data_IF_198074899982
#
_entry.id   IF_198074899982
#
_cell.length_a   1.000
_cell.length_b   1.000
_cell.length_c   1.000
_cell.angle_alpha   90.00
_cell.angle_beta   90.00
_cell.angle_gamma   90.00
#
_symmetry.space_group_name_H-M   'P 1'
#
loop_
_entity.id
_entity.type
_entity.pdbx_description
1 polymer ?
#
# COMPACT_ATOMS: atom_id res chain seq x y z
N UNK A 1 41.92 -13.96 45.48
CA UNK A 1 41.72 -12.42 45.02
C UNK A 1 41.39 -11.91 43.99
N UNK A 2 40.78 -11.54 43.18
CA UNK A 2 40.44 -11.09 42.14
C UNK A 2 41.59 -9.78 41.99
N UNK A 3 42.02 -9.88 40.87
CA UNK A 3 43.01 -8.65 40.40
C UNK A 3 42.28 -7.35 39.92
N UNK A 4 43.35 -6.15 40.43
CA UNK A 4 42.81 -4.91 39.66
C UNK A 4 42.77 -4.28 38.60
N UNK A 5 41.69 -4.64 38.27
CA UNK A 5 41.11 -4.08 36.30
C UNK A 5 42.50 -3.28 35.81
N UNK A 6 42.65 -2.04 36.51
CA UNK A 6 43.20 -1.21 36.51
C UNK A 6 45.03 -1.34 36.57
N UNK A 7 45.44 -1.81 37.47
CA UNK A 7 46.80 -2.03 37.65
C UNK A 7 47.08 -4.06 37.17
N UNK A 8 46.20 -4.95 37.02
CA UNK A 8 46.09 -5.95 37.38
C UNK A 8 46.92 -6.80 37.81
N UNK A 9 47.17 -6.51 39.50
CA UNK A 9 48.04 -7.08 40.67
C UNK A 9 47.08 -7.31 41.87
N UNK A 10 46.77 -8.18 42.15
CA UNK A 10 45.78 -8.70 43.15
C UNK A 10 46.42 -8.03 44.44
N UNK A 11 46.66 -7.36 45.34
CA UNK A 11 47.16 -6.54 46.81
C UNK A 11 46.07 -6.69 47.68
N UNK A 12 47.12 -7.20 48.86
CA UNK A 12 46.55 -7.58 50.41
C UNK A 12 46.33 -6.40 50.62
N UNK A 13 44.90 -5.69 51.45
CA UNK A 13 45.27 -4.67 52.71
C UNK A 13 44.63 -3.35 51.85
N UNK A 14 44.96 -3.16 50.38
CA UNK A 14 44.12 -1.90 49.54
C UNK A 14 42.66 -2.16 49.42
N UNK A 15 42.26 -0.87 49.81
CA UNK A 15 40.84 -0.98 49.58
C UNK A 15 40.24 -0.66 48.33
N UNK A 16 38.82 -1.67 48.11
CA UNK A 16 38.65 -1.73 47.02
C UNK A 16 37.45 -1.46 46.02
N UNK A 17 36.94 -0.53 45.37
CA UNK A 17 35.77 -0.95 44.66
C UNK A 17 35.36 -2.00 43.61
N UNK A 18 33.86 -1.82 43.24
CA UNK A 18 33.45 -2.51 41.92
C UNK A 18 33.04 -1.88 41.02
N UNK A 19 33.80 -1.78 39.62
CA UNK A 19 33.01 -1.18 38.80
C UNK A 19 31.79 -1.64 38.24
N UNK A 20 30.65 -0.44 37.85
CA UNK A 20 29.45 -0.71 37.83
C UNK A 20 29.25 -1.13 36.33
N UNK A 21 30.11 -1.14 35.24
CA UNK A 21 29.66 -1.64 34.37
C UNK A 21 29.88 -3.42 33.90
N UNK A 22 30.94 -3.90 34.31
CA UNK A 22 31.71 -5.13 34.73
C UNK A 22 31.44 -5.31 35.37
N UNK A 23 31.32 -5.15 36.59
CA UNK A 23 31.86 -5.78 38.17
C UNK A 23 32.93 -6.39 38.50
N UNK A 24 34.37 -6.06 37.69
CA UNK A 24 35.12 -6.29 38.21
C UNK A 24 35.98 -4.98 39.22
N UNK A 25 37.15 -5.41 39.47
CA UNK A 25 37.58 -4.80 41.30
C UNK A 25 38.39 -4.08 40.62
N UNK A 26 38.78 -2.79 41.50
CA UNK A 26 39.39 -1.84 41.51
C UNK A 26 40.13 -1.36 42.70
N UNK A 27 41.04 -1.31 42.73
CA UNK A 27 41.72 -0.49 44.18
C UNK A 27 41.60 0.99 43.95
N UNK A 28 41.16 1.57 44.85
CA UNK A 28 40.64 2.66 44.99
C UNK A 28 41.83 3.55 45.11
N UNK A 29 43.16 3.37 45.11
CA UNK A 29 44.21 4.12 45.03
C UNK A 29 44.64 4.32 43.63
N UNK A 30 44.15 2.96 42.91
CA UNK A 30 44.98 3.16 41.16
C UNK A 30 44.02 4.08 40.77
N UNK A 31 43.21 4.18 41.14
CA UNK A 31 42.00 5.79 40.77
C UNK A 31 41.99 6.90 41.26
N UNK A 32 43.04 7.56 42.19
CA UNK A 32 43.58 8.72 42.97
C UNK A 32 42.31 8.96 44.47
N UNK A 33 41.22 7.91 44.43
CA UNK A 33 40.36 7.95 45.55
C UNK A 33 41.23 7.32 46.96
N UNK A 34 40.29 7.97 47.86
CA UNK A 34 39.98 7.40 48.99
C UNK A 34 39.05 6.67 49.69
N UNK A 35 39.38 6.05 50.92
CA UNK A 35 38.14 5.23 51.67
C UNK A 35 37.01 6.27 52.14
N UNK A 36 37.16 7.32 52.24
CA UNK A 36 36.34 8.69 52.67
C UNK A 36 35.27 8.74 51.43
N UNK A 37 35.67 8.78 50.08
CA UNK A 37 35.34 8.97 48.67
C UNK A 37 34.08 7.61 48.34
N UNK A 38 34.51 6.44 49.11
CA UNK A 38 33.44 5.54 48.92
C UNK A 38 32.27 5.57 49.51
N UNK A 39 32.69 6.15 50.80
CA UNK A 39 31.05 6.12 51.55
C UNK A 39 30.49 7.54 50.84
N UNK A 40 30.64 8.85 50.53
CA UNK A 40 30.29 9.54 49.54
C UNK A 40 29.38 8.97 48.11
N UNK A 41 30.09 8.15 47.79
CA UNK A 41 29.69 7.36 46.41
C UNK A 41 28.33 6.49 46.17
N UNK A 42 28.47 5.94 47.92
CA UNK A 42 27.50 4.81 48.15
C UNK A 42 26.60 5.26 48.52
N UNK A 43 26.22 6.36 49.71
CA UNK A 43 25.59 6.76 50.34
C UNK A 43 24.66 7.45 50.20
N UNK A 44 24.64 8.68 49.44
CA UNK A 44 24.04 9.82 49.10
C UNK A 44 23.37 10.30 47.62
N UNK A 45 24.18 9.60 47.02
CA UNK A 45 23.86 9.90 45.17
C UNK A 45 24.01 8.88 44.76
N UNK A 46 22.96 8.07 44.10
CA UNK A 46 22.65 7.31 43.45
C UNK A 46 23.51 7.52 41.86
N UNK A 47 23.91 8.69 41.45
CA UNK A 47 24.00 9.47 40.16
C UNK A 47 25.62 9.48 39.56
N UNK A 48 26.91 8.61 41.02
CA UNK A 48 27.81 8.41 40.66
C UNK A 48 28.20 7.42 40.31
N UNK A 49 28.78 6.74 39.13
CA UNK A 49 29.14 5.13 38.71
C UNK A 49 30.53 5.12 38.69
N UNK A 50 31.24 4.30 38.73
CA UNK A 50 32.30 4.22 38.48
C UNK A 50 32.48 3.29 37.35
N UNK A 51 33.14 3.62 36.92
CA UNK A 51 33.19 3.02 35.11
C UNK A 51 34.83 2.49 35.50
N UNK A 52 35.04 1.35 35.03
CA UNK A 52 36.53 0.84 34.78
C UNK A 52 36.95 1.27 33.29
N UNK A 53 38.50 1.64 33.18
CA UNK A 53 38.74 2.51 31.50
C UNK A 53 38.62 1.64 30.35
N UNK A 54 38.36 0.45 30.40
CA UNK A 54 37.67 -0.73 29.42
C UNK A 54 36.45 -0.63 29.32
N UNK A 55 35.75 -0.11 30.41
CA UNK A 55 34.16 -0.05 29.89
C UNK A 55 33.54 1.64 29.95
N UNK A 56 34.53 1.94 30.08
CA UNK A 56 34.51 3.91 29.51
C UNK A 56 35.00 4.11 28.08
N UNK A 57 35.37 3.11 27.47
CA UNK A 57 35.70 2.86 25.64
C UNK A 57 34.79 2.53 25.38
N UNK A 58 34.04 1.42 26.06
CA UNK A 58 32.89 0.87 25.18
C UNK A 58 31.71 1.99 25.67
N UNK A 59 31.56 2.42 26.84
CA UNK A 59 30.48 3.75 26.63
C UNK A 59 31.04 5.22 25.49
N UNK A 60 32.40 5.04 25.39
CA UNK A 60 32.30 6.21 24.45
C UNK A 60 32.12 5.73 23.10
N UNK A 61 32.44 4.30 22.20
CA UNK A 61 32.07 3.86 20.95
C UNK A 61 30.55 3.12 21.20
N UNK A 62 29.34 3.58 21.97
CA UNK A 62 28.60 3.06 21.96
C UNK A 62 27.51 4.81 21.89
N UNK A 63 27.95 5.65 22.17
CA UNK A 63 27.34 7.30 21.91
C UNK A 63 27.56 7.21 20.51
N UNK A 64 28.29 7.26 19.94
CA UNK A 64 28.92 6.91 17.96
C UNK A 64 27.56 6.04 17.20
N UNK A 65 26.96 5.48 17.81
CA UNK A 65 26.36 4.07 17.13
C UNK A 65 24.72 4.80 17.41
N UNK A 66 24.29 5.70 18.49
CA UNK A 66 23.27 6.40 17.86
C UNK A 66 23.17 7.63 17.09
N UNK A 67 24.40 8.48 16.95
CA UNK A 67 24.62 9.28 15.71
C UNK A 67 23.96 8.23 14.51
N UNK A 68 25.35 7.60 14.30
CA UNK A 68 25.33 6.57 13.14
C UNK A 68 23.99 5.98 12.92
N UNK A 69 23.01 5.03 13.44
CA UNK A 69 21.68 4.97 13.45
C UNK A 69 20.94 6.04 12.89
N UNK A 70 21.14 7.30 13.62
CA UNK A 70 19.91 8.18 13.29
C UNK A 70 20.11 8.31 11.58
N UNK A 71 22.09 8.57 11.31
CA UNK A 71 22.01 9.44 10.22
C UNK A 71 21.92 8.72 9.29
N UNK A 72 21.52 6.55 9.37
CA UNK A 72 20.92 5.99 8.10
C UNK A 72 19.37 6.00 8.46
N UNK A 73 18.87 5.89 9.32
CA UNK A 73 17.36 6.20 9.49
C UNK A 73 16.68 7.69 8.30
N UNK A 74 17.55 8.66 8.48
CA UNK A 74 17.61 9.89 7.59
C UNK A 74 18.18 9.93 6.23
N UNK A 75 19.24 8.74 5.90
CA UNK A 75 19.32 8.64 4.68
C UNK A 75 18.16 7.52 4.01
N UNK A 76 17.82 6.54 4.70
CA UNK A 76 16.55 5.79 4.19
C UNK A 76 15.66 6.41 3.90
N UNK A 77 15.18 7.02 4.82
CA UNK A 77 13.69 8.17 4.88
C UNK A 77 13.85 9.21 3.30
N UNK A 78 15.06 9.42 2.87
CA UNK A 78 15.12 10.86 1.91
C UNK A 78 15.37 9.55 0.59
N UNK A 79 16.15 8.70 0.60
CA UNK A 79 15.70 7.64 -0.41
C UNK A 79 14.52 7.21 -1.01
N UNK A 80 13.69 6.43 -0.18
CA UNK A 80 12.41 6.37 -0.12
C UNK A 80 11.50 7.16 -0.86
N UNK A 81 11.53 8.38 0.01
CA UNK A 81 10.74 9.58 -0.74
C UNK A 81 11.18 10.43 -2.01
N UNK A 82 12.59 10.14 -2.32
CA UNK A 82 12.53 10.49 -3.96
C UNK A 82 12.38 9.02 -4.80
N UNK A 83 12.44 7.82 -4.20
CA UNK A 83 12.05 7.15 -5.25
C UNK A 83 10.18 7.11 -5.32
N UNK A 84 9.42 7.46 -4.02
CA UNK A 84 7.90 7.49 -4.46
C UNK A 84 7.57 8.45 -5.00
N UNK A 85 8.34 9.81 -5.37
CA UNK A 85 8.29 11.48 -5.62
C UNK A 85 8.71 10.84 -7.52
N UNK A 86 9.84 10.04 -7.87
CA UNK A 86 10.04 9.47 -9.19
C UNK A 86 8.94 8.61 -9.94
N UNK A 87 8.52 8.19 -9.29
CA UNK A 87 7.44 6.51 -9.67
C UNK A 87 5.97 7.74 -9.81
N UNK A 88 5.91 8.74 -8.76
CA UNK A 88 4.63 9.40 -8.88
C UNK A 88 4.55 10.73 -10.21
N UNK A 89 5.80 11.16 -10.67
CA UNK A 89 6.23 11.64 -12.13
C UNK A 89 5.92 11.25 -12.89
N UNK A 90 6.98 10.05 -13.15
CA UNK A 90 6.73 8.56 -14.28
C UNK A 90 5.06 8.55 -14.43
N UNK A 91 4.39 8.50 -13.28
CA UNK A 91 2.67 8.07 -13.40
C UNK A 91 1.95 9.30 -14.01
N UNK A 92 1.99 10.54 -13.53
CA UNK A 92 1.93 11.84 -14.32
C UNK A 92 2.28 12.11 -15.50
N UNK A 93 3.36 11.60 -15.99
CA UNK A 93 4.34 11.73 -17.35
C UNK A 93 3.23 10.71 -18.40
N UNK A 94 2.80 9.54 -17.77
CA UNK A 94 2.59 8.46 -18.71
C UNK A 94 0.80 9.09 -19.07
N UNK A 95 0.29 10.06 -18.20
CA UNK A 95 -1.52 10.47 -18.37
C UNK A 95 -1.32 10.49 -19.43
N UNK A 96 -0.46 11.10 -20.37
CA UNK A 96 -0.32 10.75 -21.84
C UNK A 96 -1.41 10.03 -22.95
N UNK A 97 -1.32 8.47 -22.16
CA UNK A 97 -2.44 7.11 -22.72
C UNK A 97 -3.43 7.08 -21.70
N UNK A 98 -3.87 8.49 -21.25
CA UNK A 98 -5.54 7.65 -20.79
C UNK A 98 -5.86 7.64 -22.27
N UNK A 99 -6.67 6.75 -21.73
CA UNK A 99 -8.13 6.62 -23.34
C UNK A 99 -9.12 7.86 -22.63
N UNK A 100 -9.44 8.47 -23.69
CA UNK A 100 -9.95 9.79 -24.07
C UNK A 100 -11.87 9.08 -22.72
N UNK A 101 -11.76 10.09 -21.83
CA UNK A 101 -12.66 9.66 -21.23
C UNK A 101 -13.84 9.52 -21.92
N UNK A 102 -14.34 10.28 -23.55
CA UNK A 102 -15.04 10.43 -24.55
C UNK A 102 -15.26 8.52 -24.87
N UNK A 103 -13.79 8.21 -25.58
CA UNK A 103 -13.87 6.93 -25.46
C UNK A 103 -14.59 5.66 -24.50
N UNK A 104 -13.70 5.69 -22.97
CA UNK A 104 -14.56 4.80 -22.47
C UNK A 104 -16.07 4.79 -22.45
N UNK A 105 -16.75 5.77 -22.34
CA UNK A 105 -18.00 6.51 -22.44
C UNK A 105 -18.83 5.88 -23.88
N UNK A 106 -18.57 6.21 -24.69
CA UNK A 106 -19.07 5.32 -25.73
C UNK A 106 -18.71 4.10 -26.07
N UNK A 107 -17.70 3.47 -25.45
CA UNK A 107 -17.78 2.14 -25.85
C UNK A 107 -19.21 1.47 -24.83
N UNK A 108 -19.30 1.65 -23.54
CA UNK A 108 -20.66 1.46 -22.61
C UNK A 108 -21.51 2.00 -23.17
N UNK A 109 -21.78 3.02 -23.68
CA UNK A 109 -23.13 3.23 -24.35
C UNK A 109 -23.54 2.95 -25.73
N UNK A 110 -22.70 2.15 -26.33
CA UNK A 110 -22.33 1.30 -27.57
C UNK A 110 -23.00 0.05 -26.71
N UNK A 111 -22.63 -0.90 -25.80
CA UNK A 111 -22.70 -2.00 -25.00
C UNK A 111 -23.82 -1.92 -24.87
N UNK A 112 -24.54 -0.87 -24.18
CA UNK A 112 -25.88 -1.25 -23.71
C UNK A 112 -26.87 -0.70 -24.58
N UNK A 113 -26.63 -0.10 -25.60
CA UNK A 113 -27.17 -0.15 -27.29
C UNK A 113 -27.27 -1.70 -27.82
N UNK A 114 -26.25 -2.52 -27.97
CA UNK A 114 -25.86 -3.74 -28.10
C UNK A 114 -26.82 -4.92 -27.42
N UNK A 115 -26.67 -4.54 -25.89
CA UNK A 115 -27.40 -4.94 -25.12
C UNK A 115 -29.34 -5.13 -25.22
N UNK A 116 -29.70 -3.73 -25.11
CA UNK A 116 -31.24 -3.42 -25.99
C UNK A 116 -31.34 -4.23 -27.42
N UNK A 117 -30.67 -4.07 -27.98
CA UNK A 117 -30.85 -4.61 -29.28
C UNK A 117 -30.65 -6.23 -29.70
N UNK A 118 -30.23 -6.75 -28.36
CA UNK A 118 -29.75 -8.66 -28.96
C UNK A 118 -31.14 -9.28 -29.18
N UNK A 119 -31.98 -9.18 -28.69
CA UNK A 119 -33.04 -9.51 -28.78
C UNK A 119 -34.03 -9.35 -29.91
N UNK A 120 -33.64 -8.27 -30.59
CA UNK A 120 -34.15 -8.40 -32.26
C UNK A 120 -34.31 -9.34 -33.05
N UNK A 121 -35.56 -9.23 -33.81
CA UNK A 121 -35.12 -10.52 -34.90
C UNK A 121 -35.76 -9.85 -36.05
N UNK A 122 -34.52 -10.33 -37.09
CA UNK A 122 -34.82 -9.82 -38.80
C UNK A 122 -35.30 -10.39 -39.68
N UNK A 123 -36.26 -10.20 -39.85
CA UNK A 123 -37.12 -11.57 -40.63
C UNK A 123 -37.04 -10.99 -42.38
N UNK A 124 -36.07 -12.11 -42.85
CA UNK A 124 -36.28 -11.62 -44.45
C UNK A 124 -37.31 -12.72 -45.23
N UNK A 125 -37.39 -12.04 -46.71
CA UNK A 125 -38.21 -12.86 -47.28
C UNK A 125 -39.81 -12.64 -47.05
N UNK A 126 -39.97 -11.65 -45.94
CA UNK A 126 -41.83 -11.91 -45.58
C UNK A 126 -42.30 -11.58 -46.87
N UNK A 127 -43.20 -12.00 -47.41
CA UNK A 127 -44.22 -12.04 -48.44
C UNK A 127 -45.09 -10.48 -47.91
N UNK A 128 -45.00 -9.40 -48.58
CA UNK A 128 -46.02 -7.87 -48.75
C UNK A 128 -47.17 -8.44 -48.47
N UNK A 129 -47.74 -7.84 -47.61
CA UNK A 129 -49.64 -8.12 -47.28
C UNK A 129 -50.23 -7.12 -48.63
N UNK A 130 -51.05 -7.99 -49.02
CA UNK A 130 -51.77 -7.53 -50.63
C UNK A 130 -52.32 -6.29 -50.31
N UNK A 131 -52.34 -5.36 -51.62
CA UNK A 131 -53.02 -3.83 -51.91
C UNK A 131 -52.59 -3.05 -51.41
N UNK A 132 -51.07 -2.49 -51.44
CA UNK A 132 -50.73 -1.06 -52.25
C UNK A 132 -50.86 0.08 -50.53
N UNK A 133 -51.35 -0.27 -49.29
CA UNK A 133 -51.73 0.53 -48.48
C UNK A 133 -51.56 -0.87 -47.12
N UNK A 134 -50.40 -0.94 -46.84
CA UNK A 134 -50.13 -2.25 -45.65
C UNK A 134 -50.41 -1.13 -44.81
N UNK A 135 -51.49 -1.60 -43.67
CA UNK A 135 -51.75 -1.16 -42.74
C UNK A 135 -50.56 -1.75 -41.36
N UNK A 136 -50.63 -0.83 -40.82
CA UNK A 136 -49.74 -1.85 -39.76
C UNK A 136 -50.35 -2.51 -38.83
N UNK A 137 -51.30 -2.74 -38.89
CA UNK A 137 -51.85 -4.27 -38.04
C UNK A 137 -51.79 -5.68 -39.53
N UNK A 138 -51.46 -5.52 -40.50
CA UNK A 138 -51.65 -6.67 -41.50
C UNK A 138 -50.37 -7.12 -41.45
N UNK A 139 -49.07 -6.27 -41.24
CA UNK A 139 -47.21 -6.53 -41.14
C UNK A 139 -47.58 -6.61 -39.49
N UNK A 140 -47.64 -7.07 -38.48
CA UNK A 140 -48.01 -7.42 -37.52
C UNK A 140 -49.31 -9.21 -37.28
N UNK A 141 -50.12 -8.82 -37.97
CA UNK A 141 -50.30 -10.56 -37.99
C UNK A 141 -49.53 -11.15 -38.83
N UNK A 142 -48.99 -11.00 -40.08
CA UNK A 142 -48.16 -11.82 -40.64
C UNK A 142 -47.03 -12.34 -39.95
N UNK A 143 -46.52 -11.20 -38.78
CA UNK A 143 -45.20 -11.35 -38.19
C UNK A 143 -45.65 -12.59 -37.07
N UNK A 144 -46.74 -12.70 -36.61
CA UNK A 144 -47.52 -13.15 -35.55
C UNK A 144 -47.74 -15.02 -35.97
N UNK A 145 -48.08 -14.79 -37.69
CA UNK A 145 -48.57 -15.82 -38.07
C UNK A 145 -47.10 -16.50 -37.86
N UNK A 146 -46.16 -16.17 -38.58
CA UNK A 146 -44.75 -16.69 -38.55
C UNK A 146 -44.17 -16.98 -37.42
N UNK A 147 -44.35 -16.25 -36.05
CA UNK A 147 -43.83 -16.29 -34.63
C UNK A 147 -44.51 -17.69 -33.84
N UNK A 148 -45.43 -17.97 -34.46
CA UNK A 148 -46.81 -18.63 -33.97
C UNK A 148 -46.20 -20.24 -34.15
N UNK A 149 -45.52 -20.41 -35.95
CA UNK A 149 -44.74 -21.70 -36.88
C UNK A 149 -43.82 -21.74 -36.15
N UNK A 150 -43.37 -21.20 -35.40
CA UNK A 150 -41.95 -21.91 -34.95
C UNK A 150 -41.98 -22.33 -33.54
N UNK A 151 -41.53 -23.59 -33.55
CA UNK A 151 -41.21 -24.55 -32.24
C UNK A 151 -40.19 -24.01 -31.38
N UNK A 152 -40.62 -23.01 -30.95
CA UNK A 152 -39.66 -22.17 -29.55
C UNK A 152 -40.26 -22.31 -28.23
N UNK A 153 -39.67 -22.47 -27.54
CA UNK A 153 -39.55 -22.90 -25.76
C UNK A 153 -39.81 -21.49 -25.15
N UNK A 154 -40.92 -21.26 -24.78
CA UNK A 154 -41.72 -20.33 -23.69
C UNK A 154 -41.83 -18.98 -25.09
N UNK A 155 -43.38 -19.61 -25.79
CA UNK A 155 -44.00 -18.46 -26.46
C UNK A 155 -44.46 -17.65 -25.42
N UNK A 156 -44.90 -17.55 -24.24
CA UNK A 156 -45.43 -16.62 -23.69
C UNK A 156 -44.41 -15.50 -23.38
N UNK A 157 -43.22 -15.20 -23.40
CA UNK A 157 -42.21 -14.11 -23.30
C UNK A 157 -42.27 -13.28 -24.30
N UNK A 158 -42.82 -13.64 -25.61
CA UNK A 158 -42.54 -12.97 -26.93
C UNK A 158 -43.52 -11.65 -27.10
N UNK A 159 -43.17 -10.76 -26.76
CA UNK A 159 -43.59 -9.38 -26.68
C UNK A 159 -43.52 -8.99 -28.03
N UNK A 160 -44.95 -8.61 -29.01
CA UNK A 160 -44.47 -7.94 -30.63
C UNK A 160 -45.06 -6.67 -30.27
N UNK A 161 -44.27 -5.94 -29.78
CA UNK A 161 -44.51 -4.01 -29.97
C UNK A 161 -44.43 -3.54 -31.37
N UNK A 162 -44.82 -2.86 -32.07
CA UNK A 162 -44.67 -2.27 -33.33
C UNK A 162 -44.84 -0.84 -32.69
N UNK A 163 -43.41 -0.29 -32.70
CA UNK A 163 -42.82 0.91 -32.18
C UNK A 163 -42.71 1.50 -33.50
N UNK A 164 -43.49 2.80 -33.59
CA UNK A 164 -42.83 3.85 -34.47
C UNK A 164 -41.74 4.32 -34.23
N UNK A 165 -40.80 3.87 -35.11
CA UNK A 165 -39.47 4.54 -35.48
C UNK A 165 -39.54 5.98 -35.18
N UNK A 166 -38.77 6.78 -34.15
CA UNK A 166 -38.58 8.42 -34.21
C UNK A 166 -38.41 8.45 -35.52
N UNK A 167 -38.68 9.86 -35.73
CA UNK A 167 -38.36 10.49 -36.85
C UNK A 167 -36.86 10.72 -37.21
N UNK A 168 -36.56 9.95 -38.28
CA UNK A 168 -34.67 10.53 -38.59
C UNK A 168 -34.27 12.22 -38.30
N UNK A 169 -33.48 12.36 -37.49
CA UNK A 169 -32.93 13.37 -37.45
C UNK A 169 -32.28 13.54 -38.88
N UNK A 170 -32.84 14.28 -39.14
CA UNK A 170 -31.76 15.44 -40.57
C UNK A 170 -30.87 16.18 -40.31
N UNK A 171 -29.76 15.21 -40.77
CA UNK A 171 -28.43 16.15 -40.64
C UNK A 171 -28.19 16.76 -41.77
#
# INVERSE_FOLDING_TARGET
>A
MNPCVHCGEAKTGLSTTKCDGCGSVIHLACVGLSESDTVKTRVKSRSIKMVCPKCNINLTQCAGLKDLMQTMIDTLKTEFLNAIELKLNESLSNKSNIPDDRDSKTIIDELADRQSRAGNIIIYNLPESGNGISSQNDDLDGVKTILNGLEVADKDKIHTNVASWPPRCEF
#
